data_IF_538012524511
#
_entry.id   IF_538012524511
#
_cell.length_a   1.000
_cell.length_b   1.000
_cell.length_c   1.000
_cell.angle_alpha   90.00
_cell.angle_beta   90.00
_cell.angle_gamma   90.00
#
_symmetry.space_group_name_H-M   'P 1'
#
loop_
_entity.id
_entity.type
_entity.pdbx_description
1 polymer ?
#
# COMPACT_ATOMS: atom_id res chain seq x y z
N UNK A 1 5.34 6.10 12.92
CA UNK A 1 6.01 4.60 11.65
C UNK A 1 6.08 3.30 12.87
N UNK A 2 5.32 2.55 12.87
CA UNK A 2 5.59 0.90 13.11
C UNK A 2 6.06 0.06 12.32
N UNK A 3 6.90 -0.94 12.46
CA UNK A 3 7.60 -2.31 11.73
C UNK A 3 7.04 -3.48 12.08
N UNK A 4 5.90 -3.68 11.27
CA UNK A 4 4.91 -4.92 11.48
C UNK A 4 5.66 -6.51 11.54
N UNK A 5 6.94 -6.58 10.81
CA UNK A 5 7.93 -8.12 10.27
C UNK A 5 8.31 -7.26 8.78
N UNK A 6 9.91 -8.50 8.75
CA UNK A 6 10.31 -8.24 7.81
C UNK A 6 10.94 -7.10 7.47
N UNK A 7 10.16 -6.53 5.93
CA UNK A 7 10.73 -4.95 5.65
C UNK A 7 9.07 -4.37 5.43
N UNK A 8 8.05 -4.41 5.85
CA UNK A 8 6.61 -4.47 6.35
C UNK A 8 6.50 -3.02 7.26
N UNK A 9 6.41 -1.69 6.74
CA UNK A 9 6.60 -0.88 7.53
C UNK A 9 4.70 -0.16 7.41
N UNK A 10 4.30 0.80 8.40
CA UNK A 10 2.90 1.58 8.53
C UNK A 10 3.37 2.56 8.45
N UNK A 11 2.56 3.32 8.20
CA UNK A 11 2.76 5.19 8.40
C UNK A 11 1.40 5.44 8.43
N UNK A 12 0.71 6.28 9.70
CA UNK A 12 -0.19 7.36 10.20
C UNK A 12 -0.20 8.65 9.98
N UNK A 13 -0.76 8.61 9.11
CA UNK A 13 -0.92 10.45 9.05
C UNK A 13 -2.21 10.88 9.58
N UNK A 14 -2.25 12.49 10.66
CA UNK A 14 -3.06 12.78 11.26
C UNK A 14 -3.23 14.37 10.89
N UNK A 15 -3.94 14.60 10.98
CA UNK A 15 -4.35 16.30 10.68
C UNK A 15 -4.05 16.83 9.28
N UNK A 16 -5.12 16.34 8.56
CA UNK A 16 -5.28 16.33 7.06
C UNK A 16 -6.68 16.82 7.01
N UNK A 17 -6.26 18.22 6.69
CA UNK A 17 -7.69 19.37 6.72
C UNK A 17 -8.28 19.35 5.21
N UNK A 18 -9.41 19.69 5.24
CA UNK A 18 -10.04 19.89 3.38
C UNK A 18 -11.12 19.21 3.13
N UNK A 19 -11.61 19.32 2.10
CA UNK A 19 -12.31 18.57 1.67
C UNK A 19 -11.61 17.00 0.97
N UNK A 20 -12.53 15.88 0.61
CA UNK A 20 -12.23 14.40 0.57
C UNK A 20 -10.92 14.52 -0.93
N UNK A 21 -11.17 15.57 -1.62
CA UNK A 21 -10.30 15.58 -2.82
C UNK A 21 -8.68 16.17 -2.72
N UNK A 22 -9.00 17.23 -1.76
CA UNK A 22 -7.92 17.90 -1.10
C UNK A 22 -7.11 16.83 -0.08
N UNK A 23 -7.61 16.19 0.55
CA UNK A 23 -6.95 15.20 1.35
C UNK A 23 -6.30 14.29 0.53
N UNK A 24 -6.78 13.63 -0.82
CA UNK A 24 -6.48 12.54 -1.60
C UNK A 24 -5.33 12.74 -2.32
N UNK A 25 -5.50 14.46 -2.57
CA UNK A 25 -4.09 14.72 -3.07
C UNK A 25 -3.15 14.78 -2.42
N UNK A 26 -3.16 15.22 -0.98
CA UNK A 26 -2.19 15.85 -0.34
C UNK A 26 -1.62 14.49 -0.20
N UNK A 27 -2.38 12.90 0.60
CA UNK A 27 -1.79 11.75 0.74
C UNK A 27 -1.39 11.40 -0.76
N UNK A 28 -1.76 11.45 -1.80
CA UNK A 28 -1.03 10.49 -2.99
C UNK A 28 0.38 11.46 -3.04
N UNK A 29 0.62 13.22 -2.98
CA UNK A 29 2.01 13.60 -3.23
C UNK A 29 3.01 13.24 -2.19
N UNK A 30 2.04 12.67 -1.11
CA UNK A 30 3.31 12.05 0.57
C UNK A 30 3.84 10.58 0.14
N UNK A 31 2.62 10.01 -0.52
CA UNK A 31 2.99 8.87 -0.63
C UNK A 31 3.95 8.42 -1.65
N UNK A 32 3.96 9.37 -3.01
CA UNK A 32 4.52 9.52 -4.02
C UNK A 32 6.24 10.07 -3.90
N UNK A 33 6.44 10.79 -2.78
CA UNK A 33 7.50 11.64 -2.22
C UNK A 33 8.02 10.36 -1.28
N UNK A 34 7.82 10.03 -0.30
CA UNK A 34 7.88 8.63 -0.08
C UNK A 34 8.60 7.26 -0.96
N UNK A 35 7.61 7.60 -1.42
CA UNK A 35 7.77 6.33 -2.21
C UNK A 35 9.27 6.50 -3.13
N UNK A 36 9.67 7.59 -3.84
CA UNK A 36 10.81 7.84 -4.37
C UNK A 36 11.99 8.38 -3.50
N UNK A 37 11.77 8.64 -2.76
CA UNK A 37 13.22 8.76 -1.39
C UNK A 37 13.77 7.39 -1.14
N UNK A 38 12.11 6.41 -1.06
CA UNK A 38 12.90 5.02 -0.65
C UNK A 38 13.27 4.49 -2.04
N UNK A 39 12.84 4.63 -2.84
CA UNK A 39 13.67 4.16 -3.94
C UNK A 39 15.10 4.79 -4.74
N UNK A 40 15.71 5.64 -3.91
CA UNK A 40 16.60 6.74 -4.09
C UNK A 40 17.90 4.98 -3.73
N UNK A 41 18.68 4.68 -4.20
CA UNK A 41 20.25 3.97 -4.22
C UNK A 41 20.93 4.30 -3.20
N UNK A 42 20.80 3.16 -1.86
CA UNK A 42 21.96 3.39 -1.30
C UNK A 42 23.04 2.56 -1.45
N UNK A 43 23.92 2.90 -0.18
CA UNK A 43 25.31 2.09 0.05
C UNK A 43 25.26 1.46 1.16
N UNK A 44 25.52 0.32 0.79
CA UNK A 44 25.44 -0.72 2.07
C UNK A 44 26.60 -1.92 2.40
N UNK A 45 27.91 -1.66 2.58
CA UNK A 45 29.09 -2.51 2.86
C UNK A 45 29.65 -2.41 1.36
N UNK A 46 29.50 -1.13 0.73
CA UNK A 46 30.49 -0.56 -0.32
C UNK A 46 29.29 -1.45 -1.86
N UNK A 47 28.22 -2.29 -1.31
CA UNK A 47 27.12 -2.52 -2.56
C UNK A 47 25.95 -1.36 -2.60
N UNK A 48 25.50 -1.41 -4.07
CA UNK A 48 24.60 -0.62 -4.33
C UNK A 48 23.28 -1.01 -4.75
N UNK A 49 22.62 -1.15 -3.11
CA UNK A 49 21.47 -1.43 -2.97
C UNK A 49 19.88 -1.00 -3.92
N UNK A 50 19.29 -0.79 -4.76
CA UNK A 50 17.80 -0.22 -5.43
C UNK A 50 16.83 -0.62 -5.01
N UNK A 51 16.21 -0.62 -3.87
CA UNK A 51 14.64 -0.97 -3.81
C UNK A 51 13.81 -0.39 -4.37
N UNK A 52 12.27 -0.89 -4.57
CA UNK A 52 10.95 -1.16 -5.25
C UNK A 52 9.97 -0.95 -4.49
N UNK A 53 9.88 0.45 -3.65
CA UNK A 53 8.54 0.02 -2.33
C UNK A 53 7.27 0.29 -3.09
N UNK A 54 6.54 -0.48 -3.07
CA UNK A 54 4.77 -0.59 -3.44
C UNK A 54 4.50 0.16 -2.04
N UNK A 55 2.84 0.65 -2.25
CA UNK A 55 2.63 1.46 -1.08
C UNK A 55 1.13 0.94 -1.25
N UNK A 56 0.32 0.71 -0.34
CA UNK A 56 -0.82 0.68 -0.17
C UNK A 56 -1.49 1.82 1.11
N UNK A 57 -2.97 2.17 0.28
CA UNK A 57 -3.32 3.40 1.18
C UNK A 57 -4.83 3.70 1.25
N UNK A 58 -5.07 3.46 2.70
CA UNK A 58 -6.65 3.59 3.17
C UNK A 58 -6.67 4.71 3.80
N UNK A 59 -7.79 5.68 3.46
CA UNK A 59 -8.20 6.98 4.46
C UNK A 59 -9.83 6.61 5.46
N UNK A 60 -9.06 7.54 5.59
CA UNK A 60 -10.61 7.58 7.40
C UNK A 60 -11.19 8.26 6.87
N UNK A 61 -12.40 8.41 7.24
CA UNK A 61 -13.54 7.42 7.43
C UNK A 61 -13.82 6.38 6.53
N UNK A 62 -13.74 6.35 5.37
CA UNK A 62 -13.97 6.15 4.00
C UNK A 62 -13.90 4.77 3.70
N UNK A 63 -12.44 4.36 4.48
CA UNK A 63 -12.48 3.19 4.35
C UNK A 63 -12.44 2.06 6.10
N UNK A 64 -13.64 2.80 6.39
CA UNK A 64 -13.56 1.86 7.73
C UNK A 64 -12.77 2.50 8.80
N UNK A 65 -13.54 2.15 10.43
CA UNK A 65 -12.90 2.76 11.64
C UNK A 65 -11.97 1.92 12.16
N UNK A 66 -12.58 0.36 11.85
CA UNK A 66 -11.73 -1.00 12.89
C UNK A 66 -10.65 -0.63 12.50
N UNK A 67 -9.05 -0.74 13.05
CA UNK A 67 -7.92 -0.83 12.65
C UNK A 67 -7.87 -2.44 12.17
N UNK A 68 -8.29 -3.78 12.36
CA UNK A 68 -7.84 -4.69 12.05
C UNK A 68 -8.72 -4.34 10.55
N UNK A 69 -9.60 -4.05 10.51
CA UNK A 69 -10.23 -4.22 8.58
C UNK A 69 -9.31 -3.24 7.91
N UNK A 70 -8.87 -1.93 8.37
CA UNK A 70 -7.63 -0.70 7.83
C UNK A 70 -6.65 -1.04 7.23
N UNK A 71 -5.99 -2.47 8.32
CA UNK A 71 -4.66 -3.26 7.98
C UNK A 71 -4.77 -4.16 6.83
N UNK A 72 -6.15 -4.82 6.68
CA UNK A 72 -6.52 -5.81 6.05
C UNK A 72 -6.58 -4.93 4.18
N UNK A 73 -7.19 -3.58 4.27
CA UNK A 73 -7.69 -2.89 2.98
C UNK A 73 -6.44 -2.26 2.72
N UNK A 74 -5.53 -1.81 3.58
CA UNK A 74 -4.13 -1.35 3.33
C UNK A 74 -3.35 -2.49 2.51
N UNK A 75 -3.07 -3.40 3.08
CA UNK A 75 -2.71 -5.11 2.46
C UNK A 75 -3.34 -5.31 0.88
N UNK A 76 -4.57 -5.12 0.67
CA UNK A 76 -5.16 -5.40 -0.76
C UNK A 76 -4.82 -4.12 -1.35
N UNK A 77 -4.60 -2.84 -0.92
CA UNK A 77 -4.20 -2.21 -1.97
C UNK A 77 -2.89 -2.25 -2.32
N UNK A 78 -2.10 -2.34 -1.50
CA UNK A 78 -0.43 -2.74 -1.49
C UNK A 78 -0.38 -4.03 -2.25
N UNK A 79 -0.81 -4.61 -2.54
CA UNK A 79 -1.29 -6.14 -3.64
C UNK A 79 -1.41 -5.58 -4.42
N UNK A 80 -2.08 -4.48 -4.81
CA UNK A 80 -2.96 -4.43 -6.13
C UNK A 80 -1.38 -3.13 -6.75
N UNK A 81 -0.89 -2.52 -5.65
CA UNK A 81 0.31 -1.69 -6.38
C UNK A 81 1.86 -2.89 -6.60
N UNK A 82 1.58 -3.43 -5.88
CA UNK A 82 2.78 -5.13 -6.26
C UNK A 82 2.67 -5.70 -7.64
N UNK A 83 0.79 -5.74 -8.09
CA UNK A 83 0.88 -6.84 -9.11
C UNK A 83 0.68 -5.72 -10.65
N UNK A 84 0.50 -4.67 -10.41
CA UNK A 84 0.44 -3.66 -11.50
C UNK A 84 1.93 -3.47 -11.95
N UNK A 85 3.20 -3.58 -11.59
CA UNK A 85 4.51 -3.45 -11.64
C UNK A 85 5.54 -3.21 -10.61
N UNK A 86 4.83 -2.99 -9.35
CA UNK A 86 5.31 -2.63 -8.07
C UNK A 86 6.45 -1.47 -8.52
N UNK A 87 6.66 -0.78 -7.40
CA UNK A 87 6.76 0.98 -7.56
C UNK A 87 6.25 2.08 -7.45
N UNK A 88 4.88 1.56 -7.28
CA UNK A 88 3.75 1.99 -7.10
C UNK A 88 2.91 2.63 -5.70
N UNK A 89 2.10 3.12 -5.96
CA UNK A 89 1.21 3.54 -4.92
C UNK A 89 -0.33 3.42 -4.97
N UNK A 90 -1.24 2.51 -4.20
CA UNK A 90 -2.98 2.35 -4.57
C UNK A 90 -3.51 2.93 -3.43
N UNK A 91 -4.46 3.37 -3.42
CA UNK A 91 -5.66 3.73 -3.02
C UNK A 91 -6.57 2.41 -2.67
N UNK A 92 -6.97 2.24 -1.46
CA UNK A 92 -8.03 0.94 -1.39
C UNK A 92 -9.51 1.46 -2.46
N UNK A 93 -9.43 0.46 -3.12
CA UNK A 93 -11.14 0.68 -3.63
C UNK A 93 -11.92 -0.63 -3.41
N UNK A 94 -13.34 -0.88 -3.13
CA UNK A 94 -13.97 -2.15 -2.99
C UNK A 94 -14.11 -2.91 -3.85
N UNK A 95 -14.01 -2.35 -4.96
CA UNK A 95 -13.50 -3.47 -6.29
C UNK A 95 -12.52 -4.40 -6.41
N UNK A 96 -10.80 -3.90 -5.92
CA UNK A 96 -9.94 -4.66 -5.39
C UNK A 96 -10.64 -5.70 -4.80
N UNK A 97 -11.41 -5.54 -3.44
CA UNK A 97 -11.51 -6.69 -2.78
C UNK A 97 -12.05 -7.87 -3.25
N UNK A 98 -13.00 -7.63 -4.21
CA UNK A 98 -13.91 -8.54 -4.69
C UNK A 98 -12.85 -8.83 -5.49
N UNK A 99 -11.97 -8.50 -6.78
CA UNK A 99 -11.02 -9.60 -7.43
C UNK A 99 -10.30 -9.81 -6.93
N UNK A 100 -9.63 -9.66 -5.88
CA UNK A 100 -8.38 -10.31 -4.73
C UNK A 100 -9.25 -11.59 -4.98
N UNK A 101 -10.80 -11.47 -3.86
CA UNK A 101 -11.57 -12.53 -2.97
C UNK A 101 -11.78 -13.58 -4.23
N UNK A 102 -11.66 -13.18 -5.92
CA UNK A 102 -12.06 -13.93 -6.97
C UNK A 102 -10.81 -14.84 -7.34
N UNK A 103 -9.74 -14.16 -7.23
CA UNK A 103 -8.38 -14.15 -8.02
C UNK A 103 -8.10 -15.67 -6.82
N UNK A 104 -8.44 -15.73 -5.32
CA UNK A 104 -7.98 -16.34 -4.48
C UNK A 104 -8.73 -17.75 -4.28
N UNK A 105 -10.28 -17.79 -5.05
CA UNK A 105 -10.96 -18.90 -5.26
C UNK A 105 -10.80 -19.69 -6.66
N UNK A 106 -10.08 -18.97 -7.68
CA UNK A 106 -9.55 -18.88 -8.53
C UNK A 106 -8.42 -20.22 -8.51
N UNK A 107 -7.34 -19.50 -7.79
CA UNK A 107 -6.24 -20.19 -7.00
C UNK A 107 -6.07 -21.30 -6.35
N UNK A 108 -7.29 -21.38 -4.99
CA UNK A 108 -8.11 -22.57 -4.56
C UNK A 108 -8.68 -23.38 -4.67
N UNK A 109 -8.90 -23.41 -6.40
CA UNK A 109 -9.63 -23.66 -7.42
C UNK A 109 -8.78 -24.95 -8.67
N UNK A 110 -7.85 -24.39 -8.71
CA UNK A 110 -6.85 -24.69 -9.72
C UNK A 110 -5.84 -25.14 -8.68
N UNK A 111 -5.79 -25.64 -7.83
CA UNK A 111 -4.94 -26.54 -7.07
C UNK A 111 -3.67 -27.35 -7.62
N UNK A 112 -2.68 -26.73 -7.88
CA UNK A 112 -1.87 -27.20 -7.90
C UNK A 112 -0.76 -27.43 -6.84
N UNK A 113 -1.12 -29.08 -6.52
CA UNK A 113 -0.50 -29.98 -5.65
C UNK A 113 0.02 -31.00 -6.35
#
# INVERSE_FOLDING_TARGET
MARLGGDEFVVLICGLDGTRDEVTQQVRVLADNLRELLAEPMFLDGHRLQVTPSIGIVLIPDDGLAPADLLKRADIALYRAKDSGRNASQFFHVSMQQAVSQRLRLENACGWR
#
